data_IF_177828482954
#
_entry.id   IF_177828482954
#
_cell.length_a   1.000
_cell.length_b   1.000
_cell.length_c   1.000
_cell.angle_alpha   90.00
_cell.angle_beta   90.00
_cell.angle_gamma   90.00
#
_symmetry.space_group_name_H-M   'P 1'
#
loop_
_entity.id
_entity.type
_entity.pdbx_description
1 polymer ?
#
# COMPACT_ATOMS: atom_id res chain seq x y z
N UNK A 1 -110.95 -24.40 -39.21
CA UNK A 1 -112.47 -24.91 -39.40
C UNK A 1 -113.07 -23.97 -40.59
N UNK A 2 -112.79 -24.77 -41.90
CA UNK A 2 -113.01 -23.96 -42.71
C UNK A 2 -114.41 -23.25 -43.05
N UNK A 3 -115.02 -22.35 -43.84
CA UNK A 3 -115.86 -21.72 -44.15
C UNK A 3 -117.00 -22.48 -44.57
N UNK A 4 -116.97 -23.81 -44.98
CA UNK A 4 -116.94 -24.71 -45.97
C UNK A 4 -118.40 -25.70 -45.22
N UNK A 5 -118.11 -25.61 -43.77
CA UNK A 5 -119.40 -26.55 -43.38
C UNK A 5 -120.63 -25.71 -42.10
N UNK A 6 -120.47 -24.39 -42.28
CA UNK A 6 -121.53 -23.42 -41.91
C UNK A 6 -122.96 -23.49 -43.56
N UNK A 7 -122.79 -24.11 -44.25
CA UNK A 7 -123.84 -23.95 -45.97
C UNK A 7 -124.37 -25.62 -45.36
N UNK A 8 -124.27 -26.85 -45.01
CA UNK A 8 -124.88 -27.99 -45.34
C UNK A 8 -126.13 -27.99 -44.36
N UNK A 9 -127.01 -27.31 -43.92
CA UNK A 9 -128.11 -27.13 -43.55
C UNK A 9 -129.06 -27.41 -44.34
N UNK A 10 -130.23 -28.54 -44.61
CA UNK A 10 -131.07 -28.75 -45.54
C UNK A 10 -132.17 -28.12 -45.64
N UNK A 11 -132.44 -27.02 -45.87
CA UNK A 11 -133.53 -25.89 -45.84
C UNK A 11 -134.48 -26.61 -46.11
N UNK A 12 -135.96 -26.88 -45.26
CA UNK A 12 -137.45 -27.08 -45.58
C UNK A 12 -138.03 -26.32 -46.51
N UNK A 13 -138.01 -26.29 -47.31
CA UNK A 13 -138.83 -25.48 -48.10
C UNK A 13 -140.61 -25.58 -47.91
N UNK A 14 -141.25 -25.98 -47.27
CA UNK A 14 -142.72 -25.40 -47.07
C UNK A 14 -143.09 -24.22 -46.34
N UNK A 15 -144.38 -23.55 -47.06
CA UNK A 15 -144.89 -22.32 -46.15
C UNK A 15 -144.20 -20.88 -45.68
N UNK A 16 -144.30 -20.21 -46.62
CA UNK A 16 -144.10 -18.56 -46.72
C UNK A 16 -144.53 -17.49 -45.83
N UNK A 17 -145.15 -17.80 -44.70
CA UNK A 17 -145.81 -17.25 -43.72
C UNK A 17 -144.95 -16.60 -42.06
N UNK A 18 -144.20 -17.69 -41.95
CA UNK A 18 -143.47 -17.24 -40.99
C UNK A 18 -141.40 -17.88 -40.97
N UNK A 19 -140.87 -16.97 -41.95
CA UNK A 19 -139.47 -17.08 -42.01
C UNK A 19 -139.65 -16.82 -40.64
N UNK A 20 -138.89 -18.11 -40.07
CA UNK A 20 -137.65 -17.54 -38.67
C UNK A 20 -136.63 -16.70 -38.46
N UNK A 21 -136.63 -16.00 -38.55
CA UNK A 21 -135.18 -15.29 -38.78
C UNK A 21 -134.47 -15.22 -37.64
N UNK A 22 -134.85 -15.88 -36.58
CA UNK A 22 -134.23 -16.09 -34.82
C UNK A 22 -133.07 -16.30 -35.40
N UNK A 23 -132.73 -17.95 -36.27
CA UNK A 23 -131.72 -18.29 -36.69
C UNK A 23 -130.49 -17.91 -36.74
N UNK A 24 -131.32 -16.73 -38.38
CA UNK A 24 -130.16 -15.82 -38.96
C UNK A 24 -129.48 -15.20 -38.49
N UNK A 25 -129.81 -14.29 -37.44
CA UNK A 25 -129.76 -13.56 -35.94
C UNK A 25 -128.76 -13.95 -34.96
N UNK A 26 -128.81 -15.02 -34.81
CA UNK A 26 -127.95 -15.74 -34.25
C UNK A 26 -126.06 -16.35 -34.59
N UNK A 27 -126.80 -16.60 -35.63
CA UNK A 27 -125.54 -17.11 -36.64
C UNK A 27 -124.96 -15.54 -36.65
N UNK A 28 -125.31 -14.20 -37.24
CA UNK A 28 -124.77 -13.40 -37.68
C UNK A 28 -124.43 -12.91 -35.80
N UNK A 29 -124.49 -12.89 -34.98
CA UNK A 29 -124.27 -13.09 -33.85
C UNK A 29 -123.15 -13.49 -33.42
N UNK A 30 -123.09 -14.89 -33.61
CA UNK A 30 -121.16 -15.50 -33.35
C UNK A 30 -120.48 -15.07 -34.89
N UNK A 31 -120.58 -15.14 -35.84
CA UNK A 31 -120.18 -14.58 -36.90
C UNK A 31 -119.19 -12.87 -35.94
N UNK A 32 -120.14 -12.22 -35.97
CA UNK A 32 -119.59 -10.88 -34.51
C UNK A 32 -118.79 -11.50 -33.52
N UNK A 33 -119.38 -12.35 -32.71
CA UNK A 33 -118.28 -12.63 -32.04
C UNK A 33 -117.14 -13.20 -31.72
N UNK A 34 -116.92 -14.14 -33.10
CA UNK A 34 -115.86 -14.75 -34.06
C UNK A 34 -114.83 -12.98 -34.33
N UNK A 35 -115.43 -12.50 -35.18
CA UNK A 35 -114.83 -11.54 -35.32
C UNK A 35 -114.21 -10.51 -34.60
N UNK A 36 -114.59 -10.15 -33.44
CA UNK A 36 -114.28 -9.57 -32.12
C UNK A 36 -112.95 -10.39 -31.82
N UNK A 37 -113.27 -11.54 -31.83
CA UNK A 37 -111.70 -12.28 -30.83
C UNK A 37 -110.68 -12.41 -32.18
N UNK A 38 -110.87 -12.53 -33.35
CA UNK A 38 -109.86 -12.48 -34.41
C UNK A 38 -109.19 -10.82 -34.40
N UNK A 39 -109.90 -9.93 -34.18
CA UNK A 39 -109.33 -8.42 -33.74
C UNK A 39 -108.76 -8.22 -32.61
N UNK A 40 -108.53 -9.07 -31.72
CA UNK A 40 -108.38 -9.30 -30.15
C UNK A 40 -106.93 -9.60 -30.88
N UNK A 41 -106.82 -11.28 -31.83
CA UNK A 41 -105.60 -11.73 -32.07
C UNK A 41 -104.80 -10.18 -32.78
N UNK A 42 -105.06 -10.09 -33.77
CA UNK A 42 -104.39 -9.34 -34.55
C UNK A 42 -103.85 -8.13 -33.51
N UNK A 43 -104.61 -7.84 -32.86
CA UNK A 43 -104.02 -6.42 -32.05
C UNK A 43 -102.42 -7.46 -31.08
N UNK A 44 -102.64 -8.19 -30.20
CA UNK A 44 -101.66 -9.25 -30.12
C UNK A 44 -100.65 -9.51 -30.95
N UNK A 45 -101.06 -9.70 -32.20
CA UNK A 45 -99.73 -9.96 -33.20
C UNK A 45 -99.01 -8.93 -33.31
N UNK A 46 -99.39 -7.28 -33.33
CA UNK A 46 -98.96 -6.02 -33.88
C UNK A 46 -98.32 -5.86 -32.59
N UNK A 47 -98.61 -6.22 -30.96
CA UNK A 47 -97.62 -5.94 -30.05
C UNK A 47 -96.69 -6.78 -29.99
N UNK A 48 -96.85 -7.69 -30.75
CA UNK A 48 -95.89 -9.24 -30.98
C UNK A 48 -94.34 -8.38 -32.18
N UNK A 49 -95.10 -7.64 -33.05
CA UNK A 49 -94.45 -7.28 -33.98
C UNK A 49 -93.35 -6.16 -33.54
N UNK A 50 -94.25 -5.27 -33.05
CA UNK A 50 -93.25 -4.22 -32.47
C UNK A 50 -92.16 -4.71 -31.55
N UNK A 51 -92.31 -5.67 -30.76
CA UNK A 51 -91.42 -5.63 -29.32
C UNK A 51 -90.41 -6.88 -30.38
N UNK A 52 -90.80 -7.63 -32.01
CA UNK A 52 -89.78 -8.40 -32.13
C UNK A 52 -88.72 -6.75 -33.46
N UNK A 53 -89.38 -5.97 -33.79
CA UNK A 53 -88.89 -4.50 -34.55
C UNK A 53 -87.45 -4.19 -32.91
N UNK A 54 -88.38 -3.75 -31.83
CA UNK A 54 -87.14 -3.31 -30.74
C UNK A 54 -86.19 -4.33 -30.54
N UNK A 55 -86.45 -5.52 -30.70
CA UNK A 55 -85.17 -6.57 -30.86
C UNK A 55 -84.33 -6.60 -31.52
N UNK A 56 -84.71 -6.42 -32.96
CA UNK A 56 -83.79 -6.63 -33.96
C UNK A 56 -82.82 -5.08 -34.05
N UNK A 57 -83.47 -3.99 -33.42
CA UNK A 57 -82.82 -2.40 -33.32
C UNK A 57 -81.97 -3.02 -31.98
N UNK A 58 -82.14 -3.67 -31.55
CA UNK A 58 -81.31 -4.26 -30.13
C UNK A 58 -79.87 -5.29 -30.28
N UNK A 59 -80.32 -6.01 -31.31
CA UNK A 59 -79.33 -7.17 -32.30
C UNK A 59 -78.56 -6.33 -32.97
N UNK A 60 -78.76 -5.38 -33.89
CA UNK A 60 -77.66 -4.27 -34.31
C UNK A 60 -77.02 -3.40 -33.60
N UNK A 61 -77.21 -2.90 -32.64
CA UNK A 61 -76.67 -2.05 -31.54
C UNK A 61 -75.03 -3.25 -31.00
N UNK A 62 -75.84 -4.36 -30.23
CA UNK A 62 -74.54 -5.16 -30.15
C UNK A 62 -73.79 -5.82 -31.02
N UNK A 63 -74.49 -5.70 -32.15
CA UNK A 63 -73.24 -6.24 -33.39
C UNK A 63 -72.24 -5.10 -33.78
N UNK A 64 -72.74 -3.63 -33.79
CA UNK A 64 -71.82 -2.83 -34.21
C UNK A 64 -70.75 -2.74 -33.22
N UNK A 65 -71.62 -2.99 -31.28
CA UNK A 65 -70.53 -2.97 -29.83
C UNK A 65 -69.17 -4.06 -30.34
N UNK A 66 -69.83 -5.31 -30.42
CA UNK A 66 -68.99 -6.57 -30.53
C UNK A 66 -67.63 -6.44 -32.00
N UNK A 67 -68.71 -4.94 -33.26
CA UNK A 67 -67.08 -5.07 -34.28
C UNK A 67 -66.43 -3.81 -33.54
N UNK A 68 -66.70 -2.90 -32.75
CA UNK A 68 -65.81 -2.65 -32.22
C UNK A 68 -65.06 -2.68 -31.54
N UNK A 69 -65.21 -3.56 -30.12
CA UNK A 69 -64.23 -4.26 -29.55
C UNK A 69 -63.57 -5.15 -30.25
N UNK A 70 -63.76 -5.90 -31.21
CA UNK A 70 -62.90 -6.41 -32.34
C UNK A 70 -61.69 -5.82 -32.58
N UNK A 71 -62.19 -4.56 -33.54
CA UNK A 71 -61.16 -3.63 -33.36
C UNK A 71 -60.01 -3.11 -32.77
N UNK A 72 -60.05 -3.00 -31.07
CA UNK A 72 -60.21 -2.52 -30.18
C UNK A 72 -58.82 -3.54 -29.90
N UNK A 73 -59.56 -4.95 -29.55
CA UNK A 73 -58.75 -6.11 -29.69
C UNK A 73 -57.34 -6.68 -30.76
N UNK A 74 -57.64 -5.71 -31.79
CA UNK A 74 -56.64 -6.36 -32.60
C UNK A 74 -55.39 -5.51 -32.42
N UNK A 75 -55.96 -3.83 -32.66
CA UNK A 75 -55.26 -2.55 -32.16
C UNK A 75 -54.44 -3.02 -31.01
N UNK A 76 -54.93 -3.36 -29.84
CA UNK A 76 -54.07 -3.80 -28.03
C UNK A 76 -52.97 -5.07 -29.00
N UNK A 77 -53.51 -6.10 -29.89
CA UNK A 77 -52.39 -7.31 -29.73
C UNK A 77 -51.50 -6.10 -30.93
N UNK A 78 -51.48 -5.79 -31.97
CA UNK A 78 -50.09 -4.80 -32.38
C UNK A 78 -49.52 -3.63 -31.82
N UNK A 79 -49.91 -3.62 -30.60
CA UNK A 79 -49.13 -2.54 -29.85
C UNK A 79 -48.18 -3.74 -28.61
N UNK A 80 -49.36 -4.99 -28.07
CA UNK A 80 -48.04 -5.81 -27.31
C UNK A 80 -46.87 -6.19 -28.75
N UNK A 81 -47.46 -6.45 -29.49
CA UNK A 81 -46.11 -7.34 -30.58
C UNK A 81 -45.08 -6.28 -30.72
N UNK A 82 -45.37 -4.86 -30.82
CA UNK A 82 -44.48 -3.88 -30.87
C UNK A 82 -43.61 -3.90 -30.00
N UNK A 83 -44.36 -3.94 -28.75
CA UNK A 83 -43.50 -3.87 -27.59
C UNK A 83 -42.85 -4.86 -26.99
N UNK A 84 -43.01 -6.09 -27.64
CA UNK A 84 -42.39 -7.78 -27.07
C UNK A 84 -40.94 -7.79 -28.03
N UNK A 85 -41.48 -7.00 -28.84
CA UNK A 85 -40.44 -7.09 -30.11
C UNK A 85 -39.04 -5.79 -30.30
N UNK A 86 -39.44 -4.77 -29.06
CA UNK A 86 -38.56 -3.82 -28.82
C UNK A 86 -37.91 -4.03 -27.25
N UNK A 87 -38.92 -5.02 -26.61
CA UNK A 87 -37.88 -5.84 -25.45
C UNK A 87 -36.91 -6.83 -25.62
N UNK A 88 -37.39 -7.76 -26.66
CA UNK A 88 -36.84 -8.38 -27.38
C UNK A 88 -35.54 -7.91 -27.83
N UNK A 89 -35.52 -6.83 -28.79
CA UNK A 89 -34.30 -6.18 -28.83
C UNK A 89 -32.89 -5.68 -28.02
N UNK A 90 -33.85 -5.37 -27.17
CA UNK A 90 -33.00 -4.40 -25.82
C UNK A 90 -32.47 -5.41 -25.12
N UNK A 91 -32.90 -6.52 -24.92
CA UNK A 91 -33.16 -7.57 -24.11
C UNK A 91 -31.08 -7.89 -24.61
N UNK A 92 -31.72 -8.23 -26.77
CA UNK A 92 -30.67 -9.08 -27.05
C UNK A 92 -29.03 -8.11 -26.83
N UNK A 93 -29.42 -7.07 -27.17
CA UNK A 93 -28.39 -5.66 -26.95
C UNK A 93 -27.92 -5.81 -25.65
N UNK A 94 -28.37 -5.72 -24.61
CA UNK A 94 -28.18 -5.93 -23.78
C UNK A 94 -26.88 -7.50 -23.06
N UNK A 95 -27.35 -8.77 -23.12
CA UNK A 95 -26.27 -9.68 -23.58
C UNK A 95 -25.54 -9.65 -24.45
N UNK A 96 -25.49 -8.95 -25.55
CA UNK A 96 -24.22 -8.83 -26.23
C UNK A 96 -23.47 -8.07 -25.67
N UNK A 97 -23.53 -6.34 -25.24
CA UNK A 97 -22.75 -5.45 -24.09
C UNK A 97 -22.34 -6.40 -22.77
N UNK A 98 -23.11 -7.32 -22.20
CA UNK A 98 -22.89 -7.94 -20.86
C UNK A 98 -21.32 -9.00 -21.10
N UNK A 99 -21.45 -10.16 -22.76
CA UNK A 99 -20.92 -10.63 -23.51
C UNK A 99 -19.24 -9.79 -23.66
N UNK A 100 -19.82 -8.81 -23.74
CA UNK A 100 -18.23 -7.90 -24.57
C UNK A 100 -17.72 -7.49 -23.26
N UNK A 101 -18.29 -7.11 -22.12
CA UNK A 101 -17.51 -6.78 -20.57
C UNK A 101 -16.62 -8.02 -20.30
N UNK A 102 -17.29 -9.01 -20.17
CA UNK A 102 -16.98 -10.07 -19.38
C UNK A 102 -15.36 -10.43 -20.04
N UNK A 103 -15.35 -10.43 -21.83
CA UNK A 103 -14.41 -10.25 -21.99
C UNK A 103 -13.13 -9.15 -22.04
N UNK A 104 -13.38 -8.43 -22.10
CA UNK A 104 -12.35 -7.32 -21.49
C UNK A 104 -12.00 -7.77 -19.75
N UNK A 105 -12.77 -7.81 -19.25
CA UNK A 105 -12.10 -7.91 -17.17
C UNK A 105 -11.86 -9.49 -17.40
N UNK A 106 -12.15 -10.08 -18.34
CA UNK A 106 -10.74 -11.90 -18.58
C UNK A 106 -9.29 -11.04 -18.81
N UNK A 107 -9.46 -10.07 -19.98
CA UNK A 107 -8.31 -9.39 -20.53
C UNK A 107 -7.48 -8.45 -19.35
N UNK A 108 -8.38 -7.84 -18.40
CA UNK A 108 -7.40 -7.19 -17.19
C UNK A 108 -7.04 -7.99 -16.44
N UNK A 109 -7.93 -9.21 -16.15
CA UNK A 109 -7.20 -9.97 -14.92
C UNK A 109 -5.70 -10.80 -15.36
N UNK A 110 -5.74 -10.98 -16.99
CA UNK A 110 -4.52 -11.23 -17.28
C UNK A 110 -3.59 -10.68 -17.42
N UNK A 111 -3.94 -9.27 -17.47
CA UNK A 111 -3.17 -8.48 -17.45
C UNK A 111 -2.21 -7.64 -16.01
N UNK A 112 -3.36 -7.96 -14.93
CA UNK A 112 -3.37 -8.14 -13.77
C UNK A 112 -2.05 -9.10 -13.57
N UNK A 113 -2.81 -10.16 -13.56
CA UNK A 113 -1.66 -10.93 -13.20
C UNK A 113 0.09 -11.08 -13.88
N UNK A 114 -0.07 -10.80 -15.08
CA UNK A 114 1.37 -10.45 -15.81
C UNK A 114 2.27 -9.11 -15.16
N UNK A 115 1.42 -8.02 -14.33
CA UNK A 115 2.17 -7.06 -13.74
C UNK A 115 3.17 -8.01 -12.64
N UNK A 116 1.82 -8.54 -11.83
CA UNK A 116 2.17 -9.34 -10.22
C UNK A 116 3.60 -9.87 -10.72
N UNK A 117 3.44 -11.18 -11.41
CA UNK A 117 4.76 -11.68 -11.82
C UNK A 117 5.78 -11.09 -12.42
N UNK A 118 5.55 -9.88 -13.05
CA UNK A 118 6.90 -8.94 -13.48
C UNK A 118 7.69 -8.29 -12.33
N UNK A 119 6.36 -8.00 -11.06
CA UNK A 119 7.20 -7.36 -9.76
C UNK A 119 8.17 -8.17 -9.37
N UNK A 120 6.97 -9.44 -8.92
CA UNK A 120 7.68 -10.25 -8.25
C UNK A 120 9.17 -11.07 -8.94
N UNK A 121 9.44 -10.87 -10.01
CA UNK A 121 10.38 -11.04 -10.67
C UNK A 121 11.70 -10.15 -11.06
N UNK A 122 11.02 -8.98 -10.52
CA UNK A 122 11.99 -7.90 -10.26
C UNK A 122 12.56 -7.55 -9.15
N UNK A 123 12.18 -7.58 -8.20
CA UNK A 123 11.81 -8.01 -7.06
C UNK A 123 13.41 -9.29 -6.14
N UNK A 124 12.79 -10.62 -6.68
CA UNK A 124 14.03 -11.03 -6.30
C UNK A 124 15.38 -10.88 -7.33
N UNK A 125 15.48 -10.21 -8.49
CA UNK A 125 16.61 -9.98 -9.16
C UNK A 125 17.36 -8.95 -8.62
N UNK A 126 16.64 -8.06 -7.32
CA UNK A 126 17.43 -6.97 -7.19
C UNK A 126 17.83 -7.51 -5.58
N UNK A 127 16.87 -8.72 -4.91
CA UNK A 127 17.28 -8.88 -3.66
C UNK A 127 18.61 -9.82 -3.69
N UNK A 128 18.57 -10.21 -5.14
CA UNK A 128 20.00 -11.46 -5.11
C UNK A 128 21.12 -10.08 -5.62
N UNK A 129 21.25 -8.80 -6.45
CA UNK A 129 21.59 -7.92 -6.74
C UNK A 129 22.38 -7.41 -5.35
N UNK A 130 21.68 -7.07 -4.42
CA UNK A 130 21.58 -6.55 -3.09
C UNK A 130 22.56 -7.71 -2.13
N UNK A 131 21.92 -8.81 -2.42
CA UNK A 131 23.02 -9.99 -1.16
C UNK A 131 24.38 -10.23 -1.71
N UNK A 132 25.05 -10.02 -2.91
CA UNK A 132 25.83 -10.05 -3.66
C UNK A 132 26.72 -8.53 -3.39
N UNK A 133 26.37 -7.60 -3.49
CA UNK A 133 26.94 -6.18 -3.30
C UNK A 133 27.44 -6.06 -1.71
N UNK A 134 26.32 -6.85 -0.52
CA UNK A 134 26.87 -7.06 0.69
C UNK A 134 27.85 -7.74 0.38
N UNK A 135 28.00 -8.70 0.19
CA UNK A 135 29.23 -9.79 0.32
C UNK A 135 30.41 -8.97 -0.61
N UNK A 136 30.26 -8.44 -1.38
CA UNK A 136 31.42 -7.74 -1.70
C UNK A 136 32.40 -6.09 -0.30
N UNK A 137 31.15 -5.62 -0.24
CA UNK A 137 30.96 -4.74 0.57
C UNK A 137 32.15 -5.24 2.23
N UNK A 138 31.35 -6.43 2.33
CA UNK A 138 32.13 -7.41 3.41
C UNK A 138 32.98 -7.40 3.27
N UNK A 139 33.48 -8.00 2.29
CA UNK A 139 35.52 -8.83 2.11
C UNK A 139 35.91 -7.70 2.43
N UNK A 140 35.52 -6.27 1.47
CA UNK A 140 36.63 -5.15 1.72
C UNK A 140 36.33 -4.43 2.74
N UNK A 141 35.98 -4.68 3.95
CA UNK A 141 35.58 -4.32 5.31
C UNK A 141 36.82 -5.00 5.88
N UNK A 142 36.40 -6.48 5.89
CA UNK A 142 37.44 -7.36 6.07
C UNK A 142 39.22 -7.05 5.45
N UNK A 143 38.78 -7.36 5.15
CA UNK A 143 40.36 -6.65 4.19
C UNK A 143 41.04 -5.65 4.82
N UNK A 144 40.23 -4.12 4.63
CA UNK A 144 40.59 -2.74 5.18
C UNK A 144 40.94 -3.46 6.99
N UNK A 145 40.20 -4.26 7.81
CA UNK A 145 40.49 -4.31 9.19
C UNK A 145 41.62 -4.91 9.10
N UNK A 146 41.69 -5.85 8.41
CA UNK A 146 43.56 -6.71 9.13
C UNK A 146 44.86 -5.89 8.27
N UNK A 147 44.42 -5.27 7.29
CA UNK A 147 45.11 -3.70 7.03
C UNK A 147 45.45 -3.20 7.68
N UNK A 148 44.79 -2.47 8.48
CA UNK A 148 45.02 -1.66 9.63
C UNK A 148 45.39 -2.64 10.84
N UNK A 149 45.32 -3.59 11.08
CA UNK A 149 45.75 -4.23 12.17
C UNK A 149 47.05 -4.72 11.93
N UNK A 150 47.80 -4.74 10.91
CA UNK A 150 49.36 -5.10 10.30
C UNK A 150 50.07 -3.76 10.19
N UNK A 151 49.68 -3.11 9.96
CA UNK A 151 50.02 -1.27 9.94
C UNK A 151 50.32 -0.83 11.66
N UNK A 152 49.33 -1.21 12.59
CA UNK A 152 49.21 -0.83 13.49
C UNK A 152 50.29 -1.97 14.71
N UNK A 153 50.58 -3.21 14.02
CA UNK A 153 51.87 -4.15 14.75
C UNK A 153 52.88 -4.02 14.44
N UNK A 154 53.34 -2.88 13.07
CA UNK A 154 54.52 -2.43 12.02
C UNK A 154 55.10 -1.71 13.26
N UNK A 155 54.15 -0.97 13.17
CA UNK A 155 53.98 0.52 14.43
C UNK A 155 54.69 0.19 15.93
N UNK A 156 53.93 -0.84 16.27
CA UNK A 156 54.37 -1.27 17.75
C UNK A 156 55.67 -1.47 17.85
N UNK A 157 56.25 -2.60 16.57
CA UNK A 157 57.38 -3.40 16.56
C UNK A 157 58.11 -1.93 15.92
N UNK A 158 58.44 -0.84 15.62
CA UNK A 158 59.37 0.09 15.18
C UNK A 158 59.44 1.04 16.25
N UNK A 159 58.07 0.92 17.05
CA UNK A 159 58.32 2.03 18.69
C UNK A 159 59.03 0.90 19.80
N UNK A 160 58.37 -0.47 20.09
CA UNK A 160 59.81 -1.49 20.28
C UNK A 160 61.12 -0.80 20.31
N UNK A 161 61.46 -0.81 18.39
CA UNK A 161 62.84 -1.01 18.60
C UNK A 161 63.37 0.37 18.82
N UNK A 162 62.63 1.39 18.75
CA UNK A 162 63.27 2.68 18.82
C UNK A 162 63.55 2.47 20.96
N UNK A 163 62.62 2.17 21.41
CA UNK A 163 62.87 2.07 22.97
C UNK A 163 63.93 1.44 23.26
N UNK A 164 64.25 -0.03 22.20
CA UNK A 164 65.62 -0.47 22.34
C UNK A 164 66.74 0.01 22.44
N UNK A 165 66.57 1.18 21.20
CA UNK A 165 68.22 1.64 20.88
C UNK A 165 68.62 2.81 21.31
N UNK A 166 67.64 3.25 22.56
CA UNK A 166 67.33 4.12 23.02
C UNK A 166 68.11 4.36 24.76
N UNK A 167 68.70 2.73 24.78
CA UNK A 167 69.25 2.15 25.87
C UNK A 167 70.63 2.93 26.17
N UNK A 168 70.59 3.43 27.31
CA UNK A 168 71.24 4.63 27.52
C UNK A 168 73.25 4.40 27.33
N UNK A 169 73.60 4.93 26.08
CA UNK A 169 74.84 4.89 25.59
C UNK A 169 76.24 5.30 26.67
N UNK A 170 76.26 5.81 27.85
CA UNK A 170 76.56 6.15 28.52
C UNK A 170 76.92 4.77 30.01
N UNK A 171 75.79 3.47 29.74
CA UNK A 171 76.00 2.44 30.63
C UNK A 171 75.81 1.29 30.11
N UNK A 172 77.16 0.38 29.37
CA UNK A 172 77.76 -1.04 28.49
C UNK A 172 76.24 -1.38 28.55
N UNK A 173 75.03 -0.93 28.20
CA UNK A 173 74.25 -1.94 27.34
C UNK A 173 73.32 -2.74 28.53
N UNK A 174 73.06 -2.07 29.33
CA UNK A 174 71.81 -2.21 30.39
C UNK A 174 70.91 -1.01 30.63
N UNK A 175 69.86 -2.03 29.95
CA UNK A 175 68.35 -1.69 29.56
C UNK A 175 67.91 -0.53 31.17
N UNK A 176 68.05 0.25 31.81
CA UNK A 176 68.00 1.02 32.44
C UNK A 176 66.30 1.45 32.59
N UNK A 177 65.17 1.68 33.28
CA UNK A 177 64.15 2.52 33.36
C UNK A 177 64.66 3.94 33.19
N UNK A 178 63.84 4.87 32.48
CA UNK A 178 64.10 6.40 32.35
C UNK A 178 64.25 7.01 33.94
N UNK A 179 64.17 6.55 34.73
CA UNK A 179 63.97 7.07 36.89
C UNK A 179 65.25 6.57 37.10
N UNK A 180 65.60 5.31 36.44
CA UNK A 180 67.32 4.70 36.69
C UNK A 180 67.97 5.78 35.94
N UNK A 181 67.95 5.75 34.63
CA UNK A 181 69.15 6.42 33.84
C UNK A 181 69.29 7.80 34.96
N UNK A 182 68.08 8.50 35.00
CA UNK A 182 67.81 9.61 36.04
C UNK A 182 69.15 9.94 37.43
N UNK A 183 68.67 8.47 37.91
CA UNK A 183 69.56 8.53 39.30
C UNK A 183 70.98 8.11 38.87
N UNK A 184 71.00 7.61 37.96
CA UNK A 184 72.78 6.98 37.58
C UNK A 184 73.13 8.33 37.13
N UNK A 185 72.68 9.41 36.02
CA UNK A 185 73.30 10.50 35.45
C UNK A 185 73.82 11.66 37.10
N UNK A 186 72.62 11.47 37.93
CA UNK A 186 72.50 12.61 39.25
C UNK A 186 74.33 11.84 39.97
N UNK A 187 73.91 10.54 40.26
CA UNK A 187 75.41 9.96 41.09
C UNK A 187 76.45 10.41 40.31
N UNK A 188 76.64 10.15 39.32
CA UNK A 188 77.97 10.61 38.39
C UNK A 188 78.49 11.95 38.42
N UNK A 189 77.44 12.67 38.44
CA UNK A 189 77.54 13.86 38.52
C UNK A 189 77.92 15.03 39.83
N UNK A 190 77.54 13.90 40.49
CA UNK A 190 78.16 13.96 42.54
C UNK A 190 79.10 13.75 42.30
N UNK A 191 79.28 12.29 41.98
CA UNK A 191 80.89 12.10 42.25
C UNK A 191 82.01 12.63 41.33
N UNK A 192 81.75 13.63 40.41
CA UNK A 192 82.51 14.21 39.46
C UNK A 192 82.77 15.86 39.61
N UNK A 193 81.76 16.18 40.52
CA UNK A 193 81.75 17.42 41.01
C UNK A 193 82.95 18.13 42.00
N UNK A 194 84.03 18.54 41.58
CA UNK A 194 84.80 19.35 42.38
C UNK A 194 84.60 19.23 43.60
N UNK A 195 84.99 18.63 44.98
CA UNK A 195 85.01 18.91 46.44
C UNK A 195 85.12 20.63 46.52
N UNK A 196 84.55 20.65 47.12
CA UNK A 196 84.56 22.37 48.30
C UNK A 196 86.62 22.75 48.52
N UNK A 197 87.00 21.48 48.51
CA UNK A 197 88.70 21.27 48.55
C UNK A 197 88.91 21.83 47.38
N UNK A 198 88.68 20.79 46.32
CA UNK A 198 89.09 21.20 45.28
C UNK A 198 89.12 22.23 44.72
N UNK A 199 88.06 22.64 44.51
CA UNK A 199 87.57 24.65 44.17
C UNK A 199 87.70 25.34 45.13
N UNK A 200 88.79 25.31 46.42
CA UNK A 200 89.33 26.40 47.17
C UNK A 200 90.73 26.30 46.63
N UNK A 201 91.23 25.22 45.71
CA UNK A 201 92.57 24.97 45.48
C UNK A 201 93.07 25.84 44.36
N UNK A 202 91.69 25.57 43.55
CA UNK A 202 91.64 27.00 42.12
C UNK A 202 91.99 27.99 41.91
N UNK A 203 92.09 28.25 43.58
CA UNK A 203 92.71 29.57 43.64
C UNK A 203 92.10 31.13 42.69
N UNK A 204 91.12 30.64 42.01
CA UNK A 204 89.80 31.90 41.27
C UNK A 204 90.27 33.05 41.60
N UNK A 205 90.28 34.03 41.48
CA UNK A 205 90.40 35.68 41.96
C UNK A 205 89.97 35.59 41.11
N UNK A 206 89.11 36.96 41.75
CA UNK A 206 87.85 38.05 41.06
C UNK A 206 87.47 38.33 39.54
N UNK A 207 89.33 38.44 39.38
CA UNK A 207 89.26 39.25 37.60
C UNK A 207 89.11 37.44 36.65
N UNK A 208 89.18 36.81 37.38
CA UNK A 208 89.25 35.11 36.37
C UNK A 208 87.44 34.95 36.48
N UNK A 209 86.17 35.59 37.34
CA UNK A 209 85.13 35.51 37.35
C UNK A 209 84.80 36.54 36.33
N UNK A 210 85.30 37.66 36.13
CA UNK A 210 85.26 38.87 35.28
C UNK A 210 85.04 38.04 34.09
N UNK A 211 86.29 37.52 33.81
CA UNK A 211 86.30 37.12 32.41
C UNK A 211 85.20 36.08 31.67
N UNK A 212 85.04 35.90 32.44
CA UNK A 212 83.75 34.78 32.24
C UNK A 212 82.36 35.40 32.51
N UNK A 213 82.01 36.66 32.28
CA UNK A 213 81.24 37.55 32.55
C UNK A 213 79.76 37.25 33.86
N UNK A 214 80.32 36.55 34.39
CA UNK A 214 79.28 36.19 35.77
C UNK A 214 79.12 36.48 37.03
N UNK A 215 78.25 36.99 37.36
CA UNK A 215 78.28 38.18 38.49
C UNK A 215 78.06 36.28 39.77
N UNK A 216 78.12 36.12 40.99
CA UNK A 216 78.23 35.49 41.73
C UNK A 216 77.08 34.79 41.93
N UNK A 217 75.99 36.14 42.17
CA UNK A 217 74.82 35.48 42.12
C UNK A 217 74.17 34.49 40.61
N UNK A 218 74.71 35.10 40.05
CA UNK A 218 74.33 34.24 38.48
C UNK A 218 75.14 33.36 38.88
N UNK A 219 76.40 32.81 39.07
CA UNK A 219 76.60 31.18 39.20
C UNK A 219 76.16 30.34 40.50
N UNK A 220 75.69 31.00 41.51
CA UNK A 220 74.80 30.47 42.53
C UNK A 220 73.40 30.00 41.54
N UNK A 221 72.60 31.03 40.90
CA UNK A 221 71.59 30.65 40.13
C UNK A 221 71.66 29.67 39.22
N UNK A 222 72.38 29.89 38.09
CA UNK A 222 72.88 29.11 37.09
C UNK A 222 73.48 28.26 37.45
N UNK A 223 74.19 27.06 38.37
CA UNK A 223 74.41 26.31 38.89
C UNK A 223 73.97 25.63 39.17
N UNK A 224 72.58 25.66 39.75
CA UNK A 224 71.50 25.27 40.17
C UNK A 224 70.52 25.04 39.38
N UNK A 225 70.33 26.17 38.30
CA UNK A 225 69.43 26.02 37.15
C UNK A 225 69.91 24.74 36.30
N UNK A 226 71.36 24.76 35.94
CA UNK A 226 71.68 23.48 34.79
C UNK A 226 71.87 22.80 35.31
N UNK A 227 71.37 22.18 36.40
CA UNK A 227 70.71 20.89 37.12
C UNK A 227 69.26 20.79 37.08
N UNK A 228 68.37 21.50 36.13
CA UNK A 228 67.09 21.99 36.63
C UNK A 228 66.48 22.62 35.52
N UNK A 229 67.40 22.58 34.35
CA UNK A 229 67.02 23.20 32.64
C UNK A 229 66.05 21.63 32.25
N UNK A 230 64.62 22.21 32.52
CA UNK A 230 63.78 21.97 31.46
C UNK A 230 64.09 21.84 30.13
N UNK A 231 65.01 22.60 29.46
CA UNK A 231 64.91 23.51 28.11
C UNK A 231 66.19 23.15 27.61
N UNK A 232 67.21 22.24 27.97
CA UNK A 232 68.27 21.96 27.51
C UNK A 232 68.30 20.40 27.25
N UNK A 233 67.84 20.26 25.65
CA UNK A 233 67.35 19.18 24.54
C UNK A 233 67.45 17.54 25.50
N UNK A 234 66.82 17.52 26.66
CA UNK A 234 66.92 15.68 26.99
C UNK A 234 66.37 15.08 25.61
N UNK A 235 66.80 14.29 25.14
CA UNK A 235 66.49 13.54 23.84
C UNK A 235 65.27 12.83 24.40
N UNK A 236 65.28 12.51 26.16
CA UNK A 236 64.03 11.50 26.56
C UNK A 236 62.73 12.56 26.87
N UNK A 237 62.99 13.39 27.25
CA UNK A 237 61.54 14.72 27.49
C UNK A 237 61.01 15.32 26.01
N UNK A 238 62.31 15.45 25.30
CA UNK A 238 62.03 16.16 23.72
C UNK A 238 60.51 14.60 23.07
N UNK A 239 61.62 13.35 22.79
CA UNK A 239 61.12 12.41 22.71
C UNK A 239 59.58 11.90 23.21
N UNK A 240 59.49 12.23 24.39
CA UNK A 240 58.12 11.71 25.36
C UNK A 240 57.03 12.83 25.05
N UNK A 241 57.13 14.39 24.90
CA UNK A 241 56.37 15.07 24.62
C UNK A 241 55.58 14.81 23.16
N UNK A 242 56.68 13.90 22.21
CA UNK A 242 56.63 13.80 20.89
C UNK A 242 55.64 12.85 20.43
N UNK A 243 55.47 11.31 21.39
CA UNK A 243 54.89 10.59 21.54
C UNK A 243 53.69 10.78 22.14
N UNK A 244 53.35 11.69 23.01
CA UNK A 244 52.35 11.84 23.79
C UNK A 244 51.55 12.70 22.68
N UNK A 245 52.07 13.35 22.61
CA UNK A 245 51.46 14.33 20.58
C UNK A 245 50.92 13.36 20.16
N UNK A 246 51.73 12.65 19.33
CA UNK A 246 51.38 11.13 18.41
C UNK A 246 50.07 10.45 18.93
N UNK A 247 50.38 9.80 20.26
CA UNK A 247 49.19 9.10 20.88
C UNK A 247 47.91 9.13 21.21
N UNK A 248 48.08 11.01 21.75
CA UNK A 248 46.65 11.77 21.20
C UNK A 248 46.40 11.90 20.05
N UNK A 249 46.85 12.26 19.33
CA UNK A 249 46.62 12.39 17.87
C UNK A 249 45.91 11.19 17.36
N UNK A 250 46.11 10.06 17.92
CA UNK A 250 45.82 8.60 17.56
C UNK A 250 44.54 8.37 18.39
N UNK A 251 44.34 8.59 19.52
CA UNK A 251 43.43 8.80 20.64
C UNK A 251 41.91 9.75 19.77
N UNK A 252 42.48 11.28 19.19
CA UNK A 252 41.62 11.99 18.84
C UNK A 252 40.88 11.37 17.55
N UNK A 253 42.07 10.51 16.77
CA UNK A 253 41.79 10.15 15.23
C UNK A 253 40.17 8.84 15.19
N UNK A 254 40.91 7.90 16.32
CA UNK A 254 39.46 6.89 17.13
C UNK A 254 38.69 7.68 17.28
N UNK A 255 38.76 8.39 18.36
CA UNK A 255 37.10 9.25 18.52
C UNK A 255 36.61 9.72 17.55
N UNK A 256 36.99 10.10 16.33
CA UNK A 256 36.60 10.39 15.01
C UNK A 256 35.78 9.11 14.51
N UNK A 257 35.40 7.58 15.09
CA UNK A 257 34.85 7.10 14.49
C UNK A 257 33.68 6.61 14.71
N UNK A 258 32.64 6.65 13.89
CA UNK A 258 31.27 6.54 14.01
C UNK A 258 30.87 6.79 15.59
N UNK A 259 30.41 8.29 15.63
CA UNK A 259 29.74 8.46 17.41
C UNK A 259 28.43 7.82 16.81
N UNK A 260 27.74 7.60 18.28
CA UNK A 260 26.06 7.01 18.82
C UNK A 260 25.31 7.73 18.01
N UNK A 261 25.79 8.99 17.25
CA UNK A 261 24.81 10.10 16.08
C UNK A 261 25.38 9.55 15.42
N UNK A 262 26.04 8.96 14.60
CA UNK A 262 26.14 8.20 13.00
C UNK A 262 25.79 6.89 13.11
N UNK A 263 25.34 6.42 14.26
CA UNK A 263 24.90 5.25 14.22
C UNK A 263 23.32 5.41 13.89
N UNK A 264 23.01 6.23 14.67
CA UNK A 264 21.54 6.42 15.02
C UNK A 264 20.95 6.99 13.49
N UNK A 265 21.79 8.11 12.67
CA UNK A 265 22.00 8.58 11.32
C UNK A 265 21.93 7.29 10.18
N UNK A 266 22.01 6.19 10.41
CA UNK A 266 21.86 5.14 9.68
C UNK A 266 20.72 4.52 9.58
N UNK A 267 19.58 4.92 10.58
CA UNK A 267 17.94 4.78 10.41
C UNK A 267 18.02 3.24 10.68
N UNK A 268 18.82 2.04 10.67
CA UNK A 268 18.49 0.81 10.72
C UNK A 268 17.65 0.51 12.10
N UNK A 269 16.17 0.38 11.62
CA UNK A 269 15.17 0.28 12.39
C UNK A 269 15.02 -1.38 13.15
N UNK A 270 14.39 -1.07 14.03
CA UNK A 270 14.32 -3.22 14.36
C UNK A 270 14.35 -3.91 13.17
N UNK A 271 12.59 -3.17 12.78
CA UNK A 271 12.44 -4.23 11.94
C UNK A 271 13.14 -4.75 10.07
N UNK A 272 14.45 -3.91 9.75
CA UNK A 272 15.27 -4.40 9.29
C UNK A 272 16.02 -5.42 9.51
N UNK A 273 16.28 -5.67 11.01
CA UNK A 273 17.13 -6.76 11.45
C UNK A 273 16.38 -7.97 11.15
N UNK A 274 15.01 -7.80 11.65
CA UNK A 274 13.79 -8.87 11.10
C UNK A 274 14.06 -9.64 10.18
N UNK A 275 13.99 -8.39 9.38
CA UNK A 275 13.83 -8.45 7.69
C UNK A 275 14.95 -9.82 7.40
N UNK A 276 16.28 -9.66 7.82
CA UNK A 276 17.46 -10.28 7.73
C UNK A 276 17.36 -11.37 8.59
N UNK A 277 16.62 -12.05 9.26
CA UNK A 277 16.53 -13.22 10.00
C UNK A 277 18.10 -13.30 11.01
N UNK A 278 18.59 -12.30 11.24
CA UNK A 278 20.09 -12.27 12.35
C UNK A 278 19.58 -11.93 13.42
N UNK A 279 19.67 -12.70 14.02
CA UNK A 279 19.52 -13.35 15.58
C UNK A 279 20.75 -12.17 16.30
N UNK A 280 20.74 -11.74 17.65
CA UNK A 280 21.20 -11.02 18.61
C UNK A 280 22.25 -11.95 18.80
N UNK A 281 22.08 -13.27 19.23
CA UNK A 281 23.03 -14.70 19.34
C UNK A 281 24.21 -14.53 18.18
N UNK A 282 23.94 -14.06 16.84
CA UNK A 282 24.75 -14.33 15.82
C UNK A 282 25.84 -13.51 15.96
N UNK A 283 25.39 -11.93 16.64
CA UNK A 283 26.67 -10.84 16.50
C UNK A 283 27.64 -11.30 17.59
N UNK A 284 26.88 -11.93 18.96
CA UNK A 284 28.33 -12.40 19.98
C UNK A 284 29.21 -12.95 19.38
N UNK A 285 28.83 -13.77 18.45
CA UNK A 285 29.69 -14.87 18.13
C UNK A 285 31.07 -14.28 17.37
N UNK A 286 30.90 -13.07 16.97
CA UNK A 286 32.22 -12.65 15.88
C UNK A 286 33.22 -11.22 17.39
N UNK A 287 33.12 -11.30 18.55
CA UNK A 287 34.07 -11.24 19.55
C UNK A 287 35.38 -12.15 19.59
#
# INVERSE_FOLDING_TARGET
MGIRDMFDHKYPITNLHEIDLTFLHDDINKMIATLEEWETVIDELKEAAEKYEEFAERLNVAEAEISSLKNTVVTLQGEIDAIEGTYGKDIADLKNAMSILESKMTILETKIAAVYNYIDNSINVLAKQMYKQDLIIMNKLNQAKADLQRQINDLYAIVASIRTDLSNPWHWGKVFSPDENNKLIYMDLADNCPSVEEYASLNLTADEYDAFNLTAYEYARNGKKMLHLDYVFSPIYGFKQSVDNVLTSILNWLEGTLSADAYTALNLTADEYTALNLSAADYYSYQ
#
